data_IF_565192121526
#
_entry.id   IF_565192121526
#
_cell.length_a   1.000
_cell.length_b   1.000
_cell.length_c   1.000
_cell.angle_alpha   90.00
_cell.angle_beta   90.00
_cell.angle_gamma   90.00
#
_symmetry.space_group_name_H-M   'P 1'
#
loop_
_entity.id
_entity.type
_entity.pdbx_description
1 polymer ?
#
# COMPACT_ATOMS: atom_id res chain seq x y z
N UNK A 1 -3.24 -19.33 13.10
CA UNK A 1 -2.16 -18.64 13.36
C UNK A 1 -1.86 -17.38 14.01
N UNK A 2 -1.15 -17.02 14.92
CA UNK A 2 -1.20 -15.92 15.73
C UNK A 2 -0.66 -15.11 15.28
N UNK A 3 -0.97 -13.20 15.99
CA UNK A 3 -0.59 -12.33 15.21
C UNK A 3 0.58 -11.82 15.19
N UNK A 4 1.32 -12.41 15.90
CA UNK A 4 3.35 -12.00 16.05
C UNK A 4 4.09 -12.81 14.58
N UNK A 5 3.01 -14.40 14.71
CA UNK A 5 3.94 -15.47 13.10
C UNK A 5 3.30 -14.87 11.92
N UNK A 6 2.11 -14.38 11.85
CA UNK A 6 1.42 -13.18 10.83
C UNK A 6 2.38 -12.23 10.40
N UNK A 7 3.07 -11.69 11.26
CA UNK A 7 3.26 -9.99 10.96
C UNK A 7 4.85 -10.38 10.50
N UNK A 8 5.62 -11.58 11.12
CA UNK A 8 6.77 -11.72 10.76
C UNK A 8 6.36 -12.64 8.96
N UNK A 9 5.74 -13.01 9.23
CA UNK A 9 5.63 -13.69 7.38
C UNK A 9 5.43 -12.34 6.33
N UNK A 10 4.60 -11.26 6.46
CA UNK A 10 4.41 -10.14 6.03
C UNK A 10 6.11 -9.45 6.31
N UNK A 11 6.28 -9.53 6.89
CA UNK A 11 7.60 -8.73 7.40
C UNK A 11 8.59 -9.19 6.01
N UNK A 12 9.05 -10.25 6.40
CA UNK A 12 9.59 -10.86 5.18
C UNK A 12 9.52 -10.52 4.04
N UNK A 13 8.42 -10.69 3.31
CA UNK A 13 8.02 -10.65 2.04
C UNK A 13 8.45 -9.06 1.81
N UNK A 14 7.90 -8.25 2.53
CA UNK A 14 8.25 -6.74 2.51
C UNK A 14 9.64 -6.31 2.58
N UNK A 15 10.61 -6.93 3.31
CA UNK A 15 12.01 -6.64 3.38
C UNK A 15 12.95 -7.11 2.28
N UNK A 16 12.20 -8.26 1.93
CA UNK A 16 12.64 -8.46 0.91
C UNK A 16 12.20 -7.93 -0.82
N UNK A 17 11.14 -7.77 -0.62
CA UNK A 17 10.59 -6.66 -1.77
C UNK A 17 11.23 -4.98 -1.74
N UNK A 18 12.31 -4.59 -0.61
CA UNK A 18 12.61 -3.57 -0.46
C UNK A 18 12.36 -2.15 0.52
N UNK A 19 11.68 -2.73 0.83
CA UNK A 19 10.66 -1.79 2.17
C UNK A 19 12.02 -1.69 3.42
N UNK A 20 11.72 -1.33 4.14
CA UNK A 20 12.55 -0.56 4.81
C UNK A 20 11.87 -0.35 6.43
N UNK A 21 12.46 -0.36 7.51
CA UNK A 21 11.53 -0.04 9.06
C UNK A 21 12.14 1.16 9.44
N UNK A 22 10.84 2.62 9.12
CA UNK A 22 10.81 3.88 9.42
C UNK A 22 10.07 4.10 10.26
N UNK A 23 10.22 5.17 11.64
CA UNK A 23 9.53 5.32 12.85
C UNK A 23 8.36 3.80 12.90
N UNK A 24 8.71 2.71 13.26
CA UNK A 24 8.23 1.55 12.70
C UNK A 24 6.99 0.89 12.08
N UNK A 25 7.13 1.43 10.84
CA UNK A 25 6.37 1.22 10.02
C UNK A 25 6.90 0.86 8.83
N UNK A 26 6.43 -0.40 7.67
CA UNK A 26 7.29 -0.33 6.48
C UNK A 26 7.40 0.28 5.82
N UNK A 27 8.32 0.73 4.93
CA UNK A 27 8.06 2.45 4.02
C UNK A 27 8.95 1.93 2.83
N UNK A 28 8.75 2.16 1.59
CA UNK A 28 9.06 1.82 0.66
C UNK A 28 8.98 3.18 0.06
N UNK A 29 10.27 4.42 -1.20
CA UNK A 29 10.14 5.55 -1.57
C UNK A 29 11.73 5.61 -2.21
N UNK A 30 11.12 6.44 -2.91
CA UNK A 30 12.41 6.79 -4.02
C UNK A 30 11.57 8.64 -3.90
N UNK A 31 12.74 9.27 -4.76
CA UNK A 31 12.96 10.96 -4.63
C UNK A 31 11.51 11.39 -4.35
N UNK A 32 10.37 10.79 -5.12
CA UNK A 32 9.12 11.38 -5.85
C UNK A 32 7.76 10.94 -4.09
N UNK A 33 7.94 9.65 -4.13
CA UNK A 33 7.21 8.96 -3.55
C UNK A 33 7.16 8.45 -2.34
N UNK A 34 6.67 8.25 -0.87
CA UNK A 34 6.44 7.43 0.23
C UNK A 34 5.77 6.66 -0.34
N UNK A 35 5.41 5.43 0.72
CA UNK A 35 4.27 4.43 0.88
C UNK A 35 4.61 3.99 2.13
N UNK A 36 3.94 4.03 2.84
CA UNK A 36 3.67 3.14 4.33
C UNK A 36 2.94 1.87 4.27
N UNK A 37 3.16 0.65 4.91
CA UNK A 37 2.09 -0.02 5.36
C UNK A 37 1.73 0.11 6.77
N UNK A 38 0.31 -0.52 7.02
CA UNK A 38 -0.36 -0.40 8.21
C UNK A 38 -0.59 -2.02 7.81
N UNK A 39 -0.55 -2.45 9.48
CA UNK A 39 -1.43 -3.40 10.08
C UNK A 39 -2.84 -3.23 10.68
N UNK A 40 -4.14 -3.17 10.50
CA UNK A 40 -5.38 -2.79 11.07
C UNK A 40 -5.67 -3.66 11.33
N UNK A 41 -5.54 -4.10 12.95
CA UNK A 41 -6.62 -5.78 13.07
C UNK A 41 -8.00 -4.93 13.03
N UNK A 42 -8.77 -6.31 12.56
CA UNK A 42 -10.62 -6.34 12.88
C UNK A 42 -10.73 -6.29 13.98
N UNK A 43 -12.12 -5.02 14.70
CA UNK A 43 -12.53 -5.15 15.94
C UNK A 43 -13.85 -6.53 15.73
N UNK A 44 -14.14 -6.91 14.48
CA UNK A 44 -15.43 -7.97 14.28
C UNK A 44 -14.70 -9.49 14.87
N UNK A 45 -13.83 -9.63 13.76
CA UNK A 45 -13.30 -11.16 14.00
C UNK A 45 -11.74 -11.06 14.11
N UNK A 46 -10.81 -12.24 13.99
CA UNK A 46 -9.80 -12.18 14.44
C UNK A 46 -8.92 -12.55 13.03
N UNK A 47 -9.01 -11.13 12.42
CA UNK A 47 -8.23 -10.74 11.00
C UNK A 47 -7.62 -9.23 11.31
N UNK A 48 -6.49 -9.36 10.41
CA UNK A 48 -5.83 -7.82 9.78
C UNK A 48 -6.15 -7.93 8.21
N UNK A 49 -6.35 -6.20 8.60
CA UNK A 49 -6.27 -5.78 6.77
C UNK A 49 -5.06 -5.38 7.19
N UNK A 50 -4.25 -5.09 5.88
CA UNK A 50 -3.29 -4.63 5.31
C UNK A 50 -3.59 -3.53 4.54
N UNK A 51 -3.19 -2.31 4.71
CA UNK A 51 -3.52 -1.20 4.02
C UNK A 51 -2.13 -0.52 4.03
N UNK A 52 -2.02 0.29 2.39
CA UNK A 52 -0.72 1.03 2.13
C UNK A 52 -1.34 2.36 1.96
N UNK A 53 -0.40 3.34 2.10
CA UNK A 53 -0.48 4.82 2.01
C UNK A 53 0.21 5.71 1.69
N UNK A 54 -0.22 6.01 0.11
CA UNK A 54 0.94 6.67 -0.09
C UNK A 54 1.22 8.08 -0.24
N UNK A 55 2.46 9.26 -0.38
CA UNK A 55 2.71 10.31 0.21
C UNK A 55 3.10 10.70 -1.03
N UNK A 56 2.89 11.61 -2.26
CA UNK A 56 3.71 12.23 -3.08
C UNK A 56 4.48 13.74 -2.70
N UNK A 57 5.74 13.61 -2.45
CA UNK A 57 6.36 14.21 -1.74
C UNK A 57 6.46 15.64 -1.83
N UNK A 58 6.10 16.02 -3.59
CA UNK A 58 6.39 16.92 -3.55
C UNK A 58 5.46 18.20 -3.10
N UNK A 59 4.22 17.85 -2.43
CA UNK A 59 2.87 17.67 -2.24
C UNK A 59 3.04 18.33 -0.11
N UNK A 60 4.22 18.13 0.35
CA UNK A 60 4.30 17.89 1.61
C UNK A 60 5.63 18.82 1.92
N UNK A 61 5.97 20.05 2.80
CA UNK A 61 6.71 20.46 2.76
C UNK A 61 7.62 20.33 4.19
N UNK A 62 7.12 18.98 4.65
CA UNK A 62 7.82 18.42 6.16
C UNK A 62 7.97 17.08 6.02
N UNK A 63 8.62 16.33 4.65
CA UNK A 63 8.74 14.74 4.41
C UNK A 63 9.14 13.78 5.59
N UNK A 64 10.02 14.41 6.62
CA UNK A 64 10.41 14.10 7.46
C UNK A 64 9.44 13.42 8.88
N UNK A 65 8.29 14.26 8.86
CA UNK A 65 7.38 14.34 9.90
C UNK A 65 5.96 13.82 9.40
N UNK A 66 5.79 12.93 8.16
CA UNK A 66 4.65 12.08 7.53
C UNK A 66 4.67 11.23 8.36
N UNK A 67 3.11 11.48 8.59
CA UNK A 67 2.59 10.00 9.22
C UNK A 67 1.28 9.25 8.08
N UNK A 68 0.59 8.01 8.16
CA UNK A 68 -0.19 7.54 7.53
C UNK A 68 -1.92 8.49 7.64
N UNK A 69 -1.91 9.72 8.20
CA UNK A 69 -3.09 10.49 8.07
C UNK A 69 -2.70 11.75 7.30
N UNK A 70 -1.54 12.18 6.77
CA UNK A 70 -1.03 12.77 5.73
C UNK A 70 -1.12 12.12 4.10
N UNK A 71 -1.71 10.87 4.18
CA UNK A 71 -1.95 10.10 2.87
C UNK A 71 -2.56 10.93 2.04
N UNK A 72 -1.88 10.70 0.50
CA UNK A 72 -2.55 11.09 -0.85
C UNK A 72 -3.57 10.58 -1.06
N UNK A 73 -3.13 9.28 -0.81
CA UNK A 73 -4.23 8.61 -1.19
C UNK A 73 -3.94 6.64 -0.60
N UNK A 74 -4.85 6.09 -0.57
CA UNK A 74 -4.46 4.58 0.12
C UNK A 74 -5.19 3.37 -1.06
N UNK A 75 -4.95 2.33 -0.36
CA UNK A 75 -5.29 0.99 -0.83
C UNK A 75 -5.08 -0.14 0.36
N UNK A 76 -5.73 -1.24 -0.29
CA UNK A 76 -5.42 -2.33 0.17
C UNK A 76 -4.94 -3.66 -0.46
N UNK A 77 -3.66 -4.19 0.09
CA UNK A 77 -3.50 -5.84 -0.16
C UNK A 77 -4.52 -6.08 0.27
N UNK A 78 -5.27 -7.35 -0.65
CA UNK A 78 -6.27 -8.61 -0.79
C UNK A 78 -5.64 -9.19 -0.26
N UNK A 79 -6.13 -10.91 0.04
CA UNK A 79 -5.72 -11.84 0.67
C UNK A 79 -6.23 -12.82 -0.53
N UNK A 80 -5.98 -13.66 -1.23
CA UNK A 80 -6.21 -14.41 -2.34
C UNK A 80 -5.63 -15.87 -1.87
N UNK A 81 -6.09 -16.63 -2.23
CA UNK A 81 -6.55 -18.25 -2.16
C UNK A 81 -5.93 -18.59 -3.23
N UNK A 82 -5.39 -19.73 -2.72
CA UNK A 82 -4.96 -20.80 -4.38
C UNK A 82 -6.40 -21.32 -4.38
N UNK A 83 -7.53 -21.33 -4.15
CA UNK A 83 -8.90 -21.58 -4.57
C UNK A 83 -9.26 -20.32 -5.53
N UNK A 84 -8.85 -19.48 -5.43
CA UNK A 84 -9.46 -18.16 -6.09
C UNK A 84 -10.52 -17.14 -5.09
N UNK A 85 -10.71 -17.61 -3.79
CA UNK A 85 -11.39 -16.90 -3.29
C UNK A 85 -10.40 -15.66 -2.77
N UNK A 86 -11.21 -14.32 -2.77
CA UNK A 86 -10.35 -13.12 -2.56
C UNK A 86 -11.18 -12.81 -0.97
N UNK A 87 -10.28 -11.80 -0.03
CA UNK A 87 -10.84 -11.25 0.71
C UNK A 87 -9.95 -9.82 1.48
N UNK A 88 -10.93 -9.15 1.79
CA UNK A 88 -10.28 -7.81 2.08
C UNK A 88 -8.99 -7.84 3.35
N UNK A 89 -9.68 -8.80 4.15
CA UNK A 89 -8.72 -8.99 4.92
C UNK A 89 -8.18 -10.36 5.47
N UNK A 90 -7.14 -10.69 6.25
CA UNK A 90 -6.28 -11.99 6.35
C UNK A 90 -7.03 -12.34 8.12
N UNK A 91 -7.81 -13.47 7.69
CA UNK A 91 -8.69 -14.24 9.12
C UNK A 91 -7.84 -15.50 8.97
N UNK A 92 -6.87 -14.95 10.77
CA UNK A 92 -6.12 -15.71 11.11
C UNK A 92 -6.42 -17.39 11.33
N UNK A 93 -7.20 -17.40 11.73
CA UNK A 93 -7.80 -18.69 12.01
C UNK A 93 -8.28 -19.70 11.21
N UNK A 94 -7.92 -18.68 9.73
CA UNK A 94 -8.29 -20.03 8.27
C UNK A 94 -7.06 -19.61 7.36
N UNK A 95 -5.81 -18.56 7.70
CA UNK A 95 -5.01 -18.28 6.61
C UNK A 95 -4.02 -19.32 6.79
N UNK A 96 -3.44 -19.70 5.44
CA UNK A 96 -2.41 -20.25 5.00
C UNK A 96 -1.23 -19.45 4.97
N UNK A 97 0.40 -19.91 5.37
CA UNK A 97 1.06 -19.42 4.96
C UNK A 97 1.74 -18.75 3.67
N UNK A 98 1.71 -19.76 2.67
CA UNK A 98 1.89 -19.90 1.21
C UNK A 98 0.43 -18.53 1.18
N UNK A 99 -0.82 -18.46 1.28
CA UNK A 99 -1.24 -17.58 0.29
C UNK A 99 -0.95 -16.12 1.38
N UNK A 100 -0.37 -16.10 2.14
CA UNK A 100 -0.03 -14.71 2.57
C UNK A 100 0.96 -14.17 1.96
N UNK A 101 2.51 -15.05 1.82
CA UNK A 101 3.60 -14.88 1.24
C UNK A 101 2.95 -14.63 -0.74
N UNK A 102 2.35 -15.28 -1.06
CA UNK A 102 1.62 -14.79 -2.43
C UNK A 102 0.74 -13.80 -2.31
N UNK A 103 -0.30 -13.19 -1.40
CA UNK A 103 -0.98 -12.29 -1.35
C UNK A 103 -0.24 -10.60 -0.83
N UNK A 104 0.65 -10.86 -0.33
CA UNK A 104 1.42 -9.92 -0.30
C UNK A 104 2.51 -9.62 -1.63
N UNK A 105 3.09 -10.66 -1.96
CA UNK A 105 4.11 -10.38 -3.24
C UNK A 105 2.89 -10.05 -4.15
N UNK A 106 2.17 -10.55 -4.14
CA UNK A 106 0.93 -10.15 -5.70
C UNK A 106 0.49 -8.29 -5.29
N UNK A 107 0.36 -8.26 -4.25
CA UNK A 107 -0.04 -7.00 -3.65
C UNK A 107 1.02 -5.68 -3.84
N UNK A 108 2.04 -6.15 -3.95
CA UNK A 108 3.27 -5.37 -4.34
C UNK A 108 3.35 -5.04 -5.61
N UNK A 109 3.57 -5.77 -6.17
CA UNK A 109 3.28 -6.35 -7.67
C UNK A 109 2.27 -5.59 -8.51
N UNK A 110 1.03 -5.46 -7.59
CA UNK A 110 -0.21 -4.55 -8.90
C UNK A 110 -0.37 -3.60 -8.26
N UNK A 111 -0.27 -3.15 -6.78
CA UNK A 111 -0.59 -2.28 -6.10
C UNK A 111 0.07 -1.36 -5.79
N UNK A 112 1.16 -1.45 -5.27
CA UNK A 112 2.37 -0.91 -5.06
C UNK A 112 3.54 -0.49 -6.19
N UNK A 113 4.15 -1.38 -6.46
CA UNK A 113 5.63 -1.16 -7.31
C UNK A 113 4.87 -0.57 -8.54
N UNK A 114 4.07 -0.64 -9.33
CA UNK A 114 3.57 0.27 -10.24
C UNK A 114 3.65 2.20 -10.02
N UNK A 115 3.30 2.37 -8.67
CA UNK A 115 3.52 3.79 -8.65
C UNK A 115 5.06 4.33 -9.17
N UNK A 116 5.66 3.49 -8.32
CA UNK A 116 7.23 3.84 -8.09
C UNK A 116 7.29 3.42 -9.81
N UNK A 117 6.97 2.38 -10.98
CA UNK A 117 7.90 2.20 -11.80
C UNK A 117 7.31 2.67 -13.38
N UNK A 118 5.88 3.00 -13.21
CA UNK A 118 5.26 3.50 -13.88
C UNK A 118 5.06 5.44 -13.79
N UNK A 119 5.52 5.84 -12.50
CA UNK A 119 5.25 6.74 -12.39
C UNK A 119 3.65 7.53 -11.88
N UNK A 120 3.40 8.47 -10.47
CA UNK A 120 2.48 8.51 -10.21
C UNK A 120 1.18 8.89 -11.15
N UNK A 121 1.16 9.81 -12.19
CA UNK A 121 0.45 10.07 -13.22
C UNK A 121 -0.07 8.83 -13.66
N UNK A 122 0.70 7.81 -14.27
CA UNK A 122 -0.37 6.81 -14.97
C UNK A 122 0.04 5.98 -14.55
N UNK A 123 0.08 5.88 -12.63
CA UNK A 123 -0.98 4.73 -12.05
C UNK A 123 -2.09 5.03 -11.45
N UNK A 124 -2.47 6.57 -10.97
CA UNK A 124 -3.56 6.64 -11.14
C UNK A 124 -4.72 7.16 -12.20
N UNK A 125 -3.92 6.92 -13.26
CA UNK A 125 -4.79 7.34 -14.49
C UNK A 125 -5.25 5.99 -15.19
N UNK A 126 -4.10 4.98 -14.85
CA UNK A 126 -4.74 3.30 -15.07
C UNK A 126 -5.85 2.41 -13.78
N UNK A 127 -5.97 3.86 -13.04
CA UNK A 127 -6.91 3.29 -11.39
C UNK A 127 -8.12 4.55 -11.23
N UNK A 128 -9.11 4.54 -11.92
CA UNK A 128 -9.89 5.51 -11.76
C UNK A 128 -10.60 5.28 -10.52
N UNK A 129 -11.00 4.78 -9.79
CA UNK A 129 -11.77 4.21 -8.74
C UNK A 129 -10.27 4.88 -7.64
N UNK A 130 -8.97 4.52 -7.61
CA UNK A 130 -8.33 5.29 -6.82
C UNK A 130 -8.13 6.48 -6.28
N UNK A 131 -7.90 7.12 -7.97
CA UNK A 131 -7.80 8.68 -8.26
C UNK A 131 -9.05 8.79 -7.98
N UNK A 132 -9.99 8.69 -7.83
CA UNK A 132 -11.37 9.28 -7.58
C UNK A 132 -11.37 9.57 -5.79
N UNK A 133 -10.90 8.64 -5.38
CA UNK A 133 -11.04 9.02 -3.83
C UNK A 133 -9.74 9.45 -3.42
N UNK A 134 -8.40 10.06 -4.40
CA UNK A 134 -7.25 10.47 -3.66
C UNK A 134 -7.83 12.10 -3.35
N UNK A 135 -7.17 12.66 -2.40
CA UNK A 135 -7.28 13.89 -1.80
C UNK A 135 -6.97 15.13 -3.43
N UNK A 136 -7.64 16.06 -2.61
CA UNK A 136 -7.89 17.47 -3.67
C UNK A 136 -6.81 17.74 -4.07
N UNK A 137 -5.61 17.43 -3.27
CA UNK A 137 -4.03 18.31 -3.74
C UNK A 137 -3.61 17.23 -4.59
N UNK A 138 -3.88 15.98 -4.73
CA UNK A 138 -3.28 15.07 -5.57
C UNK A 138 -4.42 15.30 -6.61
N UNK A 139 -5.27 15.23 -6.86
CA UNK A 139 -6.11 15.48 -7.98
C UNK A 139 -6.05 16.96 -8.63
N UNK A 140 -5.51 17.70 -7.87
CA UNK A 140 -4.67 18.82 -8.85
C UNK A 140 -3.31 19.06 -9.23
N UNK A 141 -3.10 18.06 -8.23
CA UNK A 141 -1.46 18.02 -8.83
C UNK A 141 -1.51 17.18 -10.45
N UNK A 142 -2.25 16.17 -10.40
CA UNK A 142 -2.70 15.26 -11.71
C UNK A 142 -2.84 16.08 -12.63
N UNK A 143 -3.78 17.17 -12.68
CA UNK A 143 -4.15 17.85 -13.90
C UNK A 143 -2.76 19.35 -14.38
N UNK A 144 -2.20 19.75 -13.10
CA UNK A 144 -1.29 20.36 -13.55
C UNK A 144 -0.31 19.49 -13.75
N UNK A 145 0.62 18.40 -13.83
CA UNK A 145 1.27 17.44 -14.77
C UNK A 145 0.97 17.30 -15.94
N UNK A 146 -0.69 17.50 -16.51
CA UNK A 146 -1.08 16.99 -17.58
C UNK A 146 -1.73 18.43 -18.88
N UNK A 147 -1.30 19.48 -17.77
CA UNK A 147 -1.84 20.68 -18.96
C UNK A 147 -0.63 21.08 -19.78
N UNK A 148 0.54 20.34 -19.95
CA UNK A 148 2.03 20.53 -21.14
C UNK A 148 1.68 19.56 -21.83
N UNK A 149 1.17 18.55 -22.06
CA UNK A 149 1.03 17.18 -22.89
C UNK A 149 0.31 17.54 -23.63
N UNK A 150 -0.85 18.26 -24.28
CA UNK A 150 -1.19 19.19 -25.60
C UNK A 150 -0.49 20.18 -26.06
#
# INVERSE_FOLDING_TARGET
MESKEFKEIVSEVLLQNGFTIKHRKYCLEDDSLIVFINFQKSNFSNSYYINYYFMIKSLHSKIQKLVIKDKDFEGRIHHYTLSGKTSGDFNLDEVYHEDIKYSIQKGIDKQIKPAFNEGIVNYLNSRPIVKMMSSKATKKYLEEQTKYLD
#
